data_IF_049257363061
#
_entry.id   IF_049257363061
#
_cell.length_a   1.000
_cell.length_b   1.000
_cell.length_c   1.000
_cell.angle_alpha   90.00
_cell.angle_beta   90.00
_cell.angle_gamma   90.00
#
_symmetry.space_group_name_H-M   'P 1'
#
loop_
_entity.id
_entity.type
_entity.pdbx_description
1 polymer ?
#
# COMPACT_ATOMS: atom_id res chain seq x y z
N UNK A 1 10.80 -3.74 28.15
CA UNK A 1 9.30 -3.89 27.70
C UNK A 1 9.08 -3.43 26.10
N UNK A 2 9.51 -4.47 25.11
CA UNK A 2 9.00 -4.22 23.87
C UNK A 2 7.93 -4.17 23.67
N UNK A 3 6.78 -3.45 22.61
CA UNK A 3 6.07 -2.76 21.87
C UNK A 3 5.59 -3.10 20.19
N UNK A 4 4.83 -3.90 20.11
CA UNK A 4 4.34 -4.65 18.90
C UNK A 4 3.47 -3.92 18.43
N UNK A 5 3.52 -2.98 16.72
CA UNK A 5 2.96 -2.52 16.15
C UNK A 5 3.11 -3.40 14.32
N UNK A 6 2.20 -4.03 14.43
CA UNK A 6 1.72 -4.66 12.80
C UNK A 6 1.41 -3.55 11.96
N UNK A 7 1.74 -3.49 10.79
CA UNK A 7 1.95 -3.48 9.33
C UNK A 7 0.79 -4.00 8.72
N UNK A 8 -0.05 -3.51 7.58
CA UNK A 8 -0.39 -3.77 6.40
C UNK A 8 0.50 -4.84 5.73
N UNK A 9 1.33 -4.56 5.32
CA UNK A 9 1.94 -5.10 4.29
C UNK A 9 3.22 -6.60 4.95
N UNK A 10 2.77 -6.88 6.34
CA UNK A 10 2.82 -7.85 7.12
C UNK A 10 4.18 -7.71 8.22
N UNK A 11 4.94 -6.52 7.81
CA UNK A 11 6.24 -5.99 9.43
C UNK A 11 5.45 -6.14 9.90
N UNK A 12 6.84 -6.19 11.65
CA UNK A 12 6.21 -5.58 12.81
C UNK A 12 7.29 -5.00 13.00
N UNK A 13 6.82 -3.21 13.53
CA UNK A 13 7.48 -3.02 14.19
C UNK A 13 7.54 -2.74 15.34
N UNK A 14 8.97 -3.09 16.32
CA UNK A 14 9.71 -3.25 17.11
C UNK A 14 9.90 -2.23 18.15
N UNK A 15 9.03 -1.66 18.92
CA UNK A 15 9.57 -0.26 19.88
C UNK A 15 10.30 -0.63 21.19
N UNK A 16 11.60 -0.22 21.54
CA UNK A 16 11.18 -0.42 22.85
C UNK A 16 11.41 0.94 23.77
N UNK A 17 11.21 0.57 25.13
CA UNK A 17 10.86 1.99 25.99
C UNK A 17 12.41 2.07 26.09
N UNK A 18 12.96 3.37 25.14
CA UNK A 18 13.96 3.91 25.29
C UNK A 18 13.82 5.12 26.85
N UNK A 19 15.11 4.96 27.83
CA UNK A 19 14.99 5.59 29.06
C UNK A 19 16.13 6.39 28.61
N UNK A 20 15.92 7.95 28.59
CA UNK A 20 17.33 8.69 28.92
C UNK A 20 18.00 8.47 29.96
N UNK A 21 19.65 8.63 30.25
CA UNK A 21 20.45 8.22 31.25
C UNK A 21 19.66 8.90 32.47
N UNK A 22 19.60 10.30 31.72
CA UNK A 22 19.24 11.25 32.95
C UNK A 22 18.01 11.92 33.52
N UNK A 23 17.20 11.21 32.45
CA UNK A 23 15.65 11.30 32.65
C UNK A 23 15.42 12.70 31.85
N UNK A 24 16.12 13.43 31.37
CA UNK A 24 15.63 14.61 30.63
C UNK A 24 14.98 15.08 29.25
N UNK A 25 15.94 14.45 27.97
CA UNK A 25 15.97 14.34 26.81
C UNK A 25 16.18 13.25 25.92
N UNK A 26 16.04 12.93 24.79
CA UNK A 26 17.07 12.62 24.03
C UNK A 26 17.52 12.71 23.51
N UNK A 27 18.86 12.38 23.55
CA UNK A 27 20.17 13.06 22.65
C UNK A 27 19.96 13.01 21.03
N UNK A 28 20.73 14.00 19.87
CA UNK A 28 19.87 13.60 18.58
C UNK A 28 20.19 12.19 18.14
N UNK A 29 21.30 10.92 18.34
CA UNK A 29 21.45 9.74 17.95
C UNK A 29 20.73 8.88 18.26
N UNK A 30 19.85 9.29 19.52
CA UNK A 30 19.31 8.39 20.07
C UNK A 30 17.68 8.40 19.63
N UNK A 31 17.27 9.89 19.62
CA UNK A 31 16.08 9.82 18.99
C UNK A 31 15.99 9.82 17.02
N UNK A 32 17.51 9.83 16.58
CA UNK A 32 17.13 9.48 15.10
C UNK A 32 16.80 7.87 14.63
N UNK A 33 18.15 6.90 16.11
CA UNK A 33 17.13 5.88 15.97
C UNK A 33 15.99 5.46 16.15
N UNK A 34 15.28 6.65 17.32
CA UNK A 34 14.12 6.05 17.35
C UNK A 34 12.89 6.53 16.25
N UNK A 35 13.35 7.28 15.50
CA UNK A 35 12.42 7.37 14.20
C UNK A 35 12.84 6.19 13.40
N UNK A 36 14.06 6.66 12.83
CA UNK A 36 14.28 5.29 11.98
C UNK A 36 13.80 3.82 12.38
N UNK A 37 14.59 3.20 13.26
CA UNK A 37 14.76 1.86 13.37
C UNK A 37 13.50 1.30 13.96
N UNK A 38 12.83 2.38 15.08
CA UNK A 38 11.91 1.84 15.66
C UNK A 38 10.94 2.30 14.95
N UNK A 39 10.41 3.85 14.55
CA UNK A 39 9.11 3.97 14.06
C UNK A 39 9.44 3.98 12.54
N UNK A 40 10.33 3.88 11.81
CA UNK A 40 10.13 4.01 10.52
C UNK A 40 9.46 5.36 9.91
N UNK A 41 10.00 6.51 10.44
CA UNK A 41 9.22 7.67 10.26
C UNK A 41 10.75 8.52 10.14
N UNK A 42 10.60 9.35 8.95
CA UNK A 42 11.05 11.30 9.15
C UNK A 42 10.31 11.73 10.71
N UNK A 43 11.33 12.98 11.04
CA UNK A 43 10.97 13.90 11.51
C UNK A 43 9.40 14.23 11.45
N UNK A 44 9.49 15.15 10.64
CA UNK A 44 8.41 15.72 9.88
C UNK A 44 7.09 15.07 10.11
N UNK A 45 6.90 13.78 9.64
CA UNK A 45 5.69 12.87 9.17
C UNK A 45 5.64 12.47 11.07
N UNK A 46 7.08 12.32 11.49
CA UNK A 46 6.36 12.54 13.09
C UNK A 46 5.79 13.37 13.98
N UNK A 47 5.79 14.27 13.87
CA UNK A 47 5.40 15.48 14.54
C UNK A 47 3.87 16.03 13.71
N UNK A 48 3.89 15.96 12.75
CA UNK A 48 2.50 15.82 11.69
C UNK A 48 1.64 14.81 12.37
N UNK A 49 2.16 13.51 12.87
CA UNK A 49 1.29 12.62 13.16
C UNK A 49 0.88 12.90 14.85
N UNK A 50 1.85 13.74 15.67
CA UNK A 50 1.86 14.29 16.94
C UNK A 50 0.70 15.08 17.15
N UNK A 51 0.79 16.28 16.45
CA UNK A 51 0.38 17.21 16.18
C UNK A 51 -0.87 17.69 15.48
N UNK A 52 -0.74 17.45 14.50
CA UNK A 52 -2.04 16.84 13.36
C UNK A 52 -2.59 16.29 13.09
N UNK A 53 -2.73 14.67 13.97
CA UNK A 53 -2.86 13.36 13.82
C UNK A 53 -2.71 13.01 12.44
N UNK A 54 -2.23 13.05 11.13
CA UNK A 54 -1.95 12.85 10.32
C UNK A 54 -0.70 11.37 10.02
N UNK A 55 -1.62 10.39 10.00
CA UNK A 55 -1.12 9.20 10.18
C UNK A 55 0.47 9.12 8.94
N UNK A 56 1.04 8.75 9.46
CA UNK A 56 2.61 8.08 8.77
C UNK A 56 2.21 7.20 7.39
N UNK A 57 2.63 7.59 6.09
CA UNK A 57 2.63 6.65 5.18
C UNK A 57 3.37 5.45 5.16
N UNK A 58 2.83 4.41 5.99
CA UNK A 58 3.33 3.04 6.41
C UNK A 58 2.61 2.12 5.19
N UNK A 59 3.66 1.18 4.68
CA UNK A 59 3.17 0.63 3.63
C UNK A 59 1.63 0.15 3.58
N UNK A 60 1.26 1.09 2.50
CA UNK A 60 -0.27 0.51 1.61
C UNK A 60 -0.21 -0.81 1.19
N UNK A 61 -0.73 -1.92 1.30
CA UNK A 61 -0.87 -2.92 0.33
C UNK A 61 -1.75 -2.23 -0.35
N UNK A 62 -1.64 -2.30 -1.66
CA UNK A 62 -1.95 -2.12 -2.90
C UNK A 62 -3.34 -2.60 -2.85
N UNK A 63 -4.37 -1.73 -2.60
CA UNK A 63 -5.89 -2.06 -2.67
C UNK A 63 -5.96 -3.20 -3.70
N UNK A 64 -6.36 -4.34 -2.98
CA UNK A 64 -6.51 -5.62 -4.54
C UNK A 64 -7.07 -5.13 -5.29
N UNK A 65 -6.75 -5.08 -6.67
CA UNK A 65 -7.19 -4.41 -8.07
C UNK A 65 -8.91 -5.62 -8.12
N UNK A 66 -9.95 -4.83 -8.48
CA UNK A 66 -10.72 -5.43 -8.47
C UNK A 66 -10.90 -6.38 -10.39
N UNK A 67 -10.78 -8.13 -9.52
CA UNK A 67 -10.08 -9.15 -10.69
C UNK A 67 -11.27 -8.94 -12.39
N UNK A 68 -10.89 -9.04 -13.14
CA UNK A 68 -11.48 -9.22 -14.16
C UNK A 68 -12.14 -11.00 -14.13
N UNK A 69 -13.56 -10.78 -14.61
CA UNK A 69 -14.37 -11.96 -14.47
C UNK A 69 -13.77 -12.50 -15.54
N UNK A 70 -13.01 -13.92 -15.27
CA UNK A 70 -12.78 -15.17 -16.26
C UNK A 70 -13.58 -15.37 -17.74
N UNK A 71 -14.90 -15.64 -17.80
CA UNK A 71 -15.51 -15.19 -18.75
C UNK A 71 -15.19 -14.08 -19.74
N UNK A 72 -15.10 -12.67 -18.96
CA UNK A 72 -14.86 -11.50 -20.28
C UNK A 72 -13.31 -11.73 -20.37
N UNK A 73 -12.55 -12.06 -19.76
CA UNK A 73 -10.80 -12.31 -20.16
C UNK A 73 -10.67 -13.34 -21.20
N UNK A 74 -11.57 -14.16 -21.26
CA UNK A 74 -11.89 -15.65 -22.51
C UNK A 74 -12.03 -15.13 -23.75
N UNK A 75 -13.72 -14.13 -23.87
CA UNK A 75 -14.07 -13.53 -24.80
C UNK A 75 -12.65 -12.28 -25.51
N UNK A 76 -12.26 -11.70 -24.86
CA UNK A 76 -11.80 -10.33 -24.87
C UNK A 76 -10.32 -11.31 -25.50
N UNK A 77 -9.58 -12.22 -24.94
CA UNK A 77 -8.48 -12.96 -25.48
C UNK A 77 -8.89 -13.80 -27.03
N UNK A 78 -9.77 -14.73 -26.62
CA UNK A 78 -10.25 -15.39 -28.08
C UNK A 78 -10.84 -15.22 -28.90
N UNK A 79 -12.21 -14.04 -28.46
CA UNK A 79 -12.73 -14.15 -29.98
C UNK A 79 -12.53 -12.26 -30.50
N UNK A 80 -12.44 -11.31 -29.29
CA UNK A 80 -11.91 -10.05 -29.76
C UNK A 80 -10.41 -10.16 -30.38
N UNK A 81 -9.83 -11.11 -29.44
CA UNK A 81 -8.62 -11.20 -30.05
C UNK A 81 -7.07 -10.62 -29.88
N UNK A 82 -7.96 -9.26 -28.06
CA UNK A 82 -6.86 -8.83 -27.65
C UNK A 82 -5.43 -9.61 -27.12
N UNK A 83 -4.17 -8.95 -27.00
CA UNK A 83 -3.28 -9.58 -26.93
C UNK A 83 -3.57 -9.44 -24.82
N UNK A 84 -3.07 -11.11 -24.29
CA UNK A 84 -3.38 -10.97 -23.58
C UNK A 84 -2.88 -9.94 -22.00
N UNK A 85 -1.62 -9.53 -22.41
CA UNK A 85 -0.87 -8.87 -21.60
C UNK A 85 -1.63 -7.39 -21.94
N UNK A 86 -2.14 -6.93 -23.18
CA UNK A 86 -3.60 -5.92 -22.95
C UNK A 86 -4.39 -6.16 -22.15
N UNK A 87 -5.16 -7.01 -22.49
CA UNK A 87 -6.39 -7.31 -21.38
C UNK A 87 -6.37 -7.39 -19.82
N UNK A 88 -4.18 -8.00 -19.13
CA UNK A 88 -4.09 -8.18 -17.83
C UNK A 88 -3.95 -6.53 -17.47
N UNK A 89 -3.84 -6.03 -18.42
CA UNK A 89 -3.66 -4.15 -17.96
C UNK A 89 -4.37 -3.47 -17.82
N UNK A 90 -5.91 -4.17 -17.92
CA UNK A 90 -7.60 -3.15 -17.94
C UNK A 90 -7.74 -3.42 -16.58
N UNK A 91 -8.35 -2.25 -16.44
CA UNK A 91 -9.05 -2.62 -15.12
C UNK A 91 -10.83 -3.63 -15.08
N UNK A 92 -10.99 -3.78 -14.27
CA UNK A 92 -12.40 -4.46 -14.44
C UNK A 92 -13.29 -3.46 -15.29
N UNK A 93 -13.78 -2.55 -15.20
CA UNK A 93 -14.50 -1.39 -15.70
C UNK A 93 -13.98 -1.07 -17.11
N UNK A 94 -12.88 -1.25 -17.81
CA UNK A 94 -12.14 -1.31 -19.36
C UNK A 94 -12.76 -2.82 -19.99
N UNK A 95 -12.03 -3.94 -19.24
CA UNK A 95 -12.49 -5.24 -19.75
C UNK A 95 -14.08 -5.28 -20.01
N UNK A 96 -15.06 -4.73 -19.21
CA UNK A 96 -16.66 -4.79 -19.62
C UNK A 96 -17.21 -4.15 -20.41
N UNK A 97 -16.15 -2.86 -20.51
CA UNK A 97 -16.72 -1.80 -21.05
C UNK A 97 -16.12 -2.38 -23.15
N UNK A 98 -15.30 -2.74 -22.93
CA UNK A 98 -14.28 -3.29 -24.75
C UNK A 98 -15.08 -4.81 -24.98
N UNK A 99 -15.72 -5.44 -23.57
CA UNK A 99 -16.51 -6.61 -23.79
C UNK A 99 -18.29 -6.16 -24.53
N UNK A 100 -18.59 -5.09 -24.07
CA UNK A 100 -19.58 -4.50 -24.45
C UNK A 100 -19.91 -3.49 -26.24
N UNK A 101 -18.26 -3.12 -26.48
CA UNK A 101 -17.95 -2.79 -27.53
C UNK A 101 -18.14 -3.83 -29.06
N UNK A 102 -17.48 -5.06 -28.29
CA UNK A 102 -16.77 -6.08 -29.32
C UNK A 102 -18.61 -6.42 -29.84
N UNK A 103 -19.68 -6.25 -28.88
CA UNK A 103 -21.17 -7.30 -29.03
C UNK A 103 -21.59 -6.04 -29.75
N UNK A 104 -21.37 -5.05 -29.35
CA UNK A 104 -22.05 -3.77 -30.10
C UNK A 104 -21.58 -3.69 -31.45
N UNK A 105 -20.37 -3.90 -32.25
CA UNK A 105 -19.87 -3.71 -32.98
C UNK A 105 -20.10 -5.20 -33.83
N UNK A 106 -20.06 -6.20 -33.58
CA UNK A 106 -20.07 -7.32 -34.24
C UNK A 106 -21.46 -8.19 -34.73
N UNK A 107 -22.50 -6.78 -34.38
CA UNK A 107 -23.83 -6.93 -35.19
C UNK A 107 -24.21 -6.36 -36.48
#
# INVERSE_FOLDING_TARGET
MNYEFALPDGRILYTRISHPVDRSDYGPSIWGHILKDQLEVTAEEFWGCVEDKLLPSRSQVPEPREAIPMGVLRVLIQEARIPEAEVRAMTKVEAIQRLADFYTHSQ
#
